data_IF_139553074176
#
_entry.id   IF_139553074176
#
_cell.length_a   1.000
_cell.length_b   1.000
_cell.length_c   1.000
_cell.angle_alpha   90.00
_cell.angle_beta   90.00
_cell.angle_gamma   90.00
#
_symmetry.space_group_name_H-M   'P 1'
#
loop_
_entity.id
_entity.type
_entity.pdbx_description
1 polymer ?
#
# COMPACT_ATOMS: atom_id res chain seq x y z
N UNK A 1 10.10 6.50 -5.40
CA UNK A 1 8.79 5.64 -6.17
C UNK A 1 8.52 6.21 -7.41
N UNK A 2 8.71 5.85 -8.63
CA UNK A 2 8.41 7.03 -10.02
C UNK A 2 7.35 6.16 -10.87
N UNK A 3 6.94 7.09 -11.65
CA UNK A 3 6.16 6.78 -12.62
C UNK A 3 6.44 5.95 -14.05
N UNK A 4 5.87 5.03 -14.58
CA UNK A 4 6.54 4.35 -15.79
C UNK A 4 5.43 4.33 -16.49
N UNK A 5 5.41 3.97 -17.96
CA UNK A 5 4.39 3.84 -18.66
C UNK A 5 3.89 2.18 -19.22
N UNK A 6 4.34 1.67 -18.28
CA UNK A 6 4.83 -0.10 -18.43
C UNK A 6 4.22 -0.46 -17.16
N UNK A 7 3.34 -1.52 -17.22
CA UNK A 7 3.26 -2.06 -15.78
C UNK A 7 3.26 -3.25 -15.98
N UNK A 8 3.76 -4.70 -15.61
CA UNK A 8 4.29 -5.82 -15.23
C UNK A 8 3.39 -6.45 -14.54
N UNK A 9 2.34 -5.52 -13.79
CA UNK A 9 1.40 -6.13 -13.00
C UNK A 9 -0.43 -5.16 -13.21
N UNK A 10 -1.15 -6.06 -13.58
CA UNK A 10 -3.09 -5.32 -13.72
C UNK A 10 -3.79 -5.12 -12.71
N UNK A 11 -3.23 -7.10 -12.10
CA UNK A 11 -4.00 -7.34 -10.86
C UNK A 11 -3.98 -6.21 -9.36
N UNK A 12 -4.83 -6.96 -8.15
CA UNK A 12 -4.37 -6.30 -7.01
C UNK A 12 -3.25 -7.07 -6.26
N UNK A 13 -2.33 -6.32 -5.94
CA UNK A 13 -1.27 -7.35 -5.60
C UNK A 13 -0.40 -6.23 -4.29
N UNK A 14 -0.01 -7.48 -3.81
CA UNK A 14 0.67 -6.98 -2.32
C UNK A 14 2.20 -7.62 -2.79
N UNK A 15 3.24 -5.92 -2.02
CA UNK A 15 4.34 -6.47 -2.07
C UNK A 15 5.49 -6.14 -0.77
N UNK A 16 6.54 -7.07 -0.70
CA UNK A 16 7.31 -6.36 -0.05
C UNK A 16 8.49 -6.47 -0.56
N UNK A 17 10.17 -5.95 0.28
CA UNK A 17 11.19 -5.92 -0.25
C UNK A 17 11.50 -7.24 0.08
N UNK A 18 12.32 -7.53 -1.21
CA UNK A 18 13.41 -8.62 -0.92
C UNK A 18 15.05 -8.61 -0.44
N UNK A 19 15.37 -7.66 -0.09
CA UNK A 19 16.66 -7.07 0.17
C UNK A 19 16.81 -5.97 0.48
N UNK A 20 17.54 -5.91 1.75
CA UNK A 20 17.57 -4.59 2.46
C UNK A 20 15.58 -4.41 3.72
N UNK A 21 15.13 -3.45 3.32
CA UNK A 21 14.02 -3.38 4.52
C UNK A 21 12.62 -4.05 4.12
N UNK A 22 13.13 -5.43 4.93
CA UNK A 22 11.87 -5.96 5.16
C UNK A 22 10.90 -5.83 6.07
N UNK A 23 9.49 -6.66 5.59
CA UNK A 23 8.20 -6.18 6.54
C UNK A 23 7.78 -4.78 5.56
N UNK A 24 7.97 -4.08 5.10
CA UNK A 24 7.15 -3.33 4.46
C UNK A 24 6.23 -3.74 3.60
N UNK A 25 5.06 -4.06 3.90
CA UNK A 25 4.38 -4.62 2.97
C UNK A 25 3.58 -3.35 2.09
N UNK A 26 3.50 -3.35 0.61
CA UNK A 26 2.46 -2.17 -0.14
C UNK A 26 1.79 -2.88 -0.57
N UNK A 27 0.65 -1.72 -0.82
CA UNK A 27 -0.87 -2.26 -1.34
C UNK A 27 -0.52 -1.49 -3.21
N UNK A 28 -1.04 -2.35 -3.82
CA UNK A 28 -1.14 -1.91 -5.15
C UNK A 28 -2.24 -2.10 -5.47
N UNK A 29 -3.59 -1.79 -5.90
CA UNK A 29 -4.76 -1.39 -6.54
C UNK A 29 -5.09 -1.42 -7.56
N UNK A 30 -3.69 -0.28 -8.43
CA UNK A 30 -3.58 -0.21 -9.51
C UNK A 30 -2.56 -0.66 -10.30
N UNK A 31 -2.84 -0.98 -11.96
CA UNK A 31 -1.36 -1.10 -12.79
C UNK A 31 -0.35 -0.52 -12.11
N UNK A 32 0.51 -1.74 -11.82
CA UNK A 32 2.09 -0.96 -11.51
C UNK A 32 3.36 -1.88 -11.85
N UNK A 33 4.29 -1.48 -11.92
CA UNK A 33 5.70 -2.03 -12.44
C UNK A 33 6.20 -2.72 -11.26
N UNK A 34 6.88 -3.81 -11.11
CA UNK A 34 7.45 -4.23 -9.44
C UNK A 34 9.12 -4.63 -10.22
N UNK A 35 10.01 -4.78 -9.31
CA UNK A 35 11.18 -5.14 -9.78
C UNK A 35 11.40 -6.39 -9.33
N UNK A 36 12.63 -7.17 -9.48
CA UNK A 36 13.42 -8.51 -9.32
C UNK A 36 13.70 -8.15 -7.98
N UNK A 37 13.68 -7.21 -7.08
CA UNK A 37 14.36 -7.01 -5.57
C UNK A 37 12.62 -7.17 -4.57
N UNK A 38 11.40 -7.52 -5.41
CA UNK A 38 10.59 -7.35 -4.68
C UNK A 38 10.19 -8.90 -4.61
N UNK A 39 9.15 -9.42 -3.92
CA UNK A 39 8.60 -10.15 -2.87
C UNK A 39 7.01 -9.47 -3.81
N UNK A 40 6.13 -10.26 -5.09
CA UNK A 40 4.76 -10.22 -4.99
C UNK A 40 4.06 -11.21 -4.78
N UNK A 41 2.77 -10.85 -3.88
CA UNK A 41 2.18 -11.87 -3.56
C UNK A 41 0.67 -11.18 -3.84
N UNK A 42 0.08 -12.75 -4.69
CA UNK A 42 -1.54 -12.54 -4.70
C UNK A 42 -2.28 -13.32 -4.02
N UNK A 43 -3.58 -12.74 -3.99
CA UNK A 43 -4.18 -13.71 -2.93
C UNK A 43 -6.14 -13.06 -3.34
N UNK A 44 -6.43 -14.31 -2.91
CA UNK A 44 -8.45 -13.89 -3.56
C UNK A 44 -8.82 -13.16 -1.97
N UNK A 45 -8.23 -13.47 -1.14
CA UNK A 45 -8.02 -12.65 0.48
C UNK A 45 -6.65 -11.93 0.42
N UNK A 46 -7.86 -10.97 0.00
CA UNK A 46 -6.34 -9.46 -0.47
C UNK A 46 -5.88 -9.18 1.10
N UNK A 47 -7.48 -8.34 1.79
CA UNK A 47 -6.72 -8.00 2.86
C UNK A 47 -6.54 -8.18 4.42
N UNK A 48 -7.22 -9.86 4.09
CA UNK A 48 -6.49 -10.72 4.87
C UNK A 48 -5.34 -10.70 5.10
N UNK A 49 -4.40 -11.59 4.04
CA UNK A 49 -3.36 -11.66 3.43
C UNK A 49 -2.69 -10.10 3.77
N UNK A 50 -2.38 -9.43 3.28
CA UNK A 50 -2.28 -8.03 3.98
C UNK A 50 -2.00 -8.10 5.34
N UNK A 51 -2.81 -8.14 6.67
CA UNK A 51 -2.82 -8.22 7.48
C UNK A 51 -1.82 -8.99 8.24
N UNK A 52 -1.48 -10.00 7.68
CA UNK A 52 -0.67 -11.70 7.74
C UNK A 52 0.42 -11.01 7.54
N UNK A 53 1.08 -10.58 6.31
CA UNK A 53 2.18 -10.20 6.05
C UNK A 53 2.67 -9.23 7.07
N UNK A 54 1.75 -8.34 7.36
CA UNK A 54 2.21 -7.29 8.36
C UNK A 54 2.70 -7.41 9.97
N UNK A 55 2.31 -9.14 9.74
CA UNK A 55 2.62 -9.43 11.09
C UNK A 55 3.65 -10.74 11.16
N UNK A 56 4.16 -10.48 10.08
CA UNK A 56 5.47 -11.79 10.17
C UNK A 56 6.42 -11.15 11.01
N UNK A 57 7.53 -11.78 11.59
CA UNK A 57 8.45 -11.45 11.84
C UNK A 57 9.33 -12.16 11.00
N UNK A 58 9.56 -11.26 10.38
CA UNK A 58 11.30 -10.74 9.00
C UNK A 58 12.67 -10.96 9.05
N UNK A 59 12.67 -10.55 10.79
CA UNK A 59 14.01 -10.91 11.13
C UNK A 59 14.47 -12.68 11.40
N UNK A 60 13.62 -13.16 11.91
CA UNK A 60 13.80 -14.69 12.04
C UNK A 60 14.02 -15.43 10.51
N UNK A 61 13.66 -14.92 9.49
CA UNK A 61 13.95 -15.11 7.92
C UNK A 61 15.62 -14.87 7.41
N UNK A 62 16.28 -13.71 7.39
CA UNK A 62 17.01 -13.57 7.44
C UNK A 62 18.31 -14.35 7.76
N UNK A 63 18.55 -14.19 6.30
CA UNK A 63 19.79 -15.42 6.21
C UNK A 63 21.16 -14.15 5.49
N UNK A 64 21.01 -13.33 5.32
CA UNK A 64 22.34 -12.33 5.11
C UNK A 64 22.96 -11.87 6.18
N UNK A 65 24.44 -12.18 6.34
CA UNK A 65 25.10 -11.42 7.37
C UNK A 65 25.71 -10.00 7.10
N UNK A 66 25.68 -9.83 6.17
CA UNK A 66 25.68 -8.05 5.59
C UNK A 66 24.88 -7.11 4.66
N UNK A 67 23.76 -8.08 4.43
CA UNK A 67 22.10 -7.59 3.59
C UNK A 67 21.71 -8.74 3.99
N UNK A 68 20.35 -7.97 4.85
CA UNK A 68 19.42 -8.96 4.77
C UNK A 68 18.69 -9.48 3.42
N UNK A 69 18.24 -10.55 3.54
CA UNK A 69 17.76 -11.41 1.88
C UNK A 69 16.85 -11.98 2.45
N UNK A 70 15.32 -11.84 2.12
CA UNK A 70 14.48 -13.23 2.65
C UNK A 70 13.74 -13.48 0.94
N UNK A 71 14.32 -14.90 0.96
CA UNK A 71 13.34 -15.94 -0.27
C UNK A 71 12.12 -15.83 -0.57
N UNK A 72 11.48 -16.16 -1.93
CA UNK A 72 10.45 -17.31 -1.68
C UNK A 72 10.11 -18.53 -0.99
N UNK A 73 10.66 -18.84 -0.80
CA UNK A 73 10.96 -20.36 -0.22
C UNK A 73 11.30 -19.99 1.43
N UNK A 74 11.64 -19.14 1.98
CA UNK A 74 11.15 -18.80 3.04
C UNK A 74 10.06 -18.07 3.75
N UNK A 75 9.08 -17.12 2.56
CA UNK A 75 7.69 -16.96 2.92
C UNK A 75 6.73 -18.02 2.67
N UNK A 76 7.13 -18.80 1.87
CA UNK A 76 6.09 -20.28 1.52
C UNK A 76 6.13 -21.52 3.08
N UNK A 77 7.26 -21.33 3.81
CA UNK A 77 7.24 -21.64 4.78
C UNK A 77 6.47 -21.63 6.20
N UNK A 78 6.10 -20.26 6.32
CA UNK A 78 5.21 -19.30 7.33
C UNK A 78 3.93 -20.11 7.60
N UNK A 79 3.83 -20.29 8.67
CA UNK A 79 2.51 -21.03 8.94
C UNK A 79 1.65 -20.15 9.41
N UNK A 80 0.64 -19.71 8.92
CA UNK A 80 -0.22 -18.93 8.87
C UNK A 80 -1.74 -19.68 9.38
N UNK A 81 -2.83 -19.18 10.49
CA UNK A 81 -4.08 -19.58 10.75
C UNK A 81 -4.84 -19.53 9.78
N UNK A 82 -5.44 -20.36 9.03
CA UNK A 82 -6.44 -19.47 8.16
C UNK A 82 -7.74 -20.24 9.02
N UNK A 83 -8.57 -18.98 8.99
CA UNK A 83 -10.15 -18.86 9.71
C UNK A 83 -10.82 -20.34 8.31
N UNK A 84 -11.97 -20.38 8.78
CA UNK A 84 -12.94 -20.91 7.77
C UNK A 84 -13.76 -20.09 6.54
N UNK A 85 -14.08 -20.42 5.64
CA UNK A 85 -14.19 -19.36 3.98
C UNK A 85 -15.11 -18.30 4.66
N UNK A 86 -16.40 -18.82 5.94
CA UNK A 86 -17.29 -17.91 5.74
C UNK A 86 -17.05 -16.45 6.40
N UNK A 87 -16.08 -16.41 7.77
CA UNK A 87 -15.15 -15.63 8.44
C UNK A 87 -14.40 -14.77 7.30
N UNK A 88 -13.27 -15.52 6.45
CA UNK A 88 -12.24 -14.65 5.56
C UNK A 88 -13.13 -14.26 4.92
N UNK A 89 -14.46 -14.38 3.96
CA UNK A 89 -15.20 -13.51 3.37
C UNK A 89 -16.25 -12.04 3.86
N UNK A 90 -16.36 -12.69 5.42
CA UNK A 90 -16.80 -11.44 6.14
C UNK A 90 -15.73 -10.64 6.32
N UNK A 91 -14.42 -11.03 6.63
CA UNK A 91 -13.77 -10.12 7.05
C UNK A 91 -12.91 -9.47 5.64
N UNK A 92 -13.03 -10.15 4.32
CA UNK A 92 -12.65 -9.23 3.48
C UNK A 92 -13.72 -8.30 2.71
N UNK A 93 -14.93 -8.04 3.06
CA UNK A 93 -16.05 -7.34 3.17
C UNK A 93 -15.81 -6.15 3.94
N UNK A 94 -15.52 -6.54 4.77
CA UNK A 94 -15.68 -5.59 6.24
C UNK A 94 -13.83 -4.68 5.63
N UNK A 95 -13.08 -5.05 5.57
CA UNK A 95 -11.57 -4.76 5.70
C UNK A 95 -11.41 -4.08 4.64
N UNK A 96 -11.87 -4.57 3.61
CA UNK A 96 -12.24 -4.23 2.06
C UNK A 96 -13.00 -2.92 2.10
N UNK A 97 -14.14 -2.23 2.46
CA UNK A 97 -14.82 -1.17 2.59
C UNK A 97 -14.05 -0.25 3.14
N UNK A 98 -13.32 -0.59 4.60
CA UNK A 98 -13.04 0.39 5.56
C UNK A 98 -11.29 0.93 4.53
N UNK A 99 -10.64 -0.03 3.80
CA UNK A 99 -9.72 0.08 2.72
C UNK A 99 -9.45 1.25 1.77
N UNK A 100 -11.15 0.86 1.03
CA UNK A 100 -11.25 1.57 -0.32
C UNK A 100 -11.48 3.44 0.33
N UNK A 101 -12.63 3.62 1.37
CA UNK A 101 -12.65 4.58 2.29
C UNK A 101 -11.15 5.16 2.70
N UNK A 102 -10.17 4.34 2.87
CA UNK A 102 -9.13 5.20 3.63
C UNK A 102 -8.11 5.56 2.14
N UNK A 103 -8.36 4.91 1.26
CA UNK A 103 -7.45 5.22 -0.31
C UNK A 103 -8.45 6.11 -0.84
N UNK A 104 -9.70 6.42 -1.21
CA UNK A 104 -10.47 7.45 -1.04
C UNK A 104 -9.90 9.20 -0.46
N UNK A 105 -9.94 8.52 0.89
CA UNK A 105 -9.84 10.16 1.78
C UNK A 105 -8.14 10.62 1.76
N UNK A 106 -7.41 9.39 0.93
CA UNK A 106 -6.02 10.02 0.74
C UNK A 106 -6.03 10.42 -0.18
N UNK A 107 -6.43 9.98 -1.73
CA UNK A 107 -6.49 10.56 -2.65
C UNK A 107 -6.90 12.27 -2.62
N UNK A 108 -8.31 12.33 -1.86
CA UNK A 108 -8.78 13.69 -1.29
C UNK A 108 -7.72 14.58 -0.77
N UNK A 109 -6.64 13.73 0.38
CA UNK A 109 -6.08 14.88 0.67
C UNK A 109 -4.55 15.34 0.19
N UNK A 110 -4.42 14.38 -0.92
CA UNK A 110 -3.49 15.05 -2.00
C UNK A 110 -4.06 15.82 -2.73
N UNK A 111 -5.37 16.19 -3.37
CA UNK A 111 -5.92 16.74 -4.25
C UNK A 111 -6.35 18.72 -3.34
N UNK A 112 -6.38 17.72 -1.81
CA UNK A 112 -6.73 19.13 -0.90
C UNK A 112 -5.12 20.04 -0.82
N UNK A 113 -3.74 19.64 -0.59
CA UNK A 113 -2.67 20.10 -0.53
C UNK A 113 -2.30 20.83 -1.94
N UNK A 114 -2.92 19.68 -2.95
CA UNK A 114 -2.53 20.26 -3.93
C UNK A 114 -3.27 22.09 -4.47
N UNK A 115 -4.87 21.96 -4.02
CA UNK A 115 -5.33 23.18 -4.00
C UNK A 115 -5.18 24.34 -2.79
N UNK A 116 -4.82 23.86 -1.97
CA UNK A 116 -4.20 24.83 -0.64
C UNK A 116 -2.67 25.65 -0.80
N UNK A 117 -1.82 24.51 -1.96
CA UNK A 117 -0.87 25.22 -2.37
C UNK A 117 -0.62 25.80 -3.66
N UNK A 118 -2.03 25.97 -4.20
CA UNK A 118 -2.41 26.48 -5.64
C UNK A 118 -2.65 28.15 -4.87
N UNK A 119 -3.68 27.95 -4.32
CA UNK A 119 -4.58 29.25 -3.22
C UNK A 119 -3.84 30.03 -2.45
N UNK A 120 -3.41 29.51 -1.80
CA UNK A 120 -2.52 30.24 -0.50
C UNK A 120 -1.58 31.58 -1.23
N UNK A 121 -0.64 31.24 -2.20
CA UNK A 121 0.26 31.85 -2.70
C UNK A 121 -0.71 33.27 -3.50
N UNK A 122 -2.11 32.74 -3.87
CA UNK A 122 -2.80 34.12 -4.56
C UNK A 122 -3.62 34.94 -3.65
N UNK A 123 -3.96 34.35 -2.07
CA UNK A 123 -4.25 34.64 -1.56
C UNK A 123 -3.57 36.05 -0.70
N UNK A 124 -2.11 34.98 -0.71
CA UNK A 124 -0.63 36.32 0.10
C UNK A 124 -0.49 37.26 -0.95
N UNK A 125 -0.73 37.54 -2.44
CA UNK A 125 -0.76 38.45 -2.79
C UNK A 125 -1.38 39.34 -2.98
N UNK A 126 -2.81 38.90 -2.65
CA UNK A 126 -3.82 39.47 -2.71
C UNK A 126 -4.10 39.50 -4.67
N UNK A 127 -3.83 38.48 -4.87
CA UNK A 127 -4.14 38.47 -6.35
C UNK A 127 -5.87 37.45 -6.27
N UNK A 128 -5.83 36.74 -5.47
CA UNK A 128 -7.38 36.87 -5.09
C UNK A 128 -8.02 37.70 -3.81
N UNK A 129 -9.06 38.37 -4.38
CA UNK A 129 -9.81 38.67 -3.32
C UNK A 129 -10.89 37.99 -2.63
N UNK A 130 -10.97 38.03 -1.41
CA UNK A 130 -12.31 37.32 -0.38
C UNK A 130 -12.64 38.48 -0.14
N UNK A 131 -12.93 39.35 0.38
CA UNK A 131 -13.64 40.76 1.37
C UNK A 131 -14.96 40.43 1.05
N UNK A 132 -15.77 39.59 0.05
CA UNK A 132 -16.87 39.44 -0.37
C UNK A 132 -17.56 38.24 -0.18
N UNK A 133 -16.84 37.34 0.65
CA UNK A 133 -16.92 36.01 1.13
C UNK A 133 -17.69 36.14 2.23
N UNK A 134 -19.33 35.93 2.67
CA UNK A 134 -19.40 35.68 4.21
C UNK A 134 -19.29 34.29 4.43
N UNK A 135 -18.47 34.52 5.76
CA UNK A 135 -18.35 33.18 5.95
C UNK A 135 -19.22 32.35 7.29
#
# INVERSE_FOLDING_TARGET
>A
MGFTSEANHTDKILVTGRVGTHGIVQRFNAPCWTSDNTLVIKSSYYEFTNQILQRIDYSAMNRGSTQPLITQGDMKKVNILLPDVETLAKFETFAGTMMNQWEANKQENVKLASLRDTILPKLMSGELDVSDIDL
#
